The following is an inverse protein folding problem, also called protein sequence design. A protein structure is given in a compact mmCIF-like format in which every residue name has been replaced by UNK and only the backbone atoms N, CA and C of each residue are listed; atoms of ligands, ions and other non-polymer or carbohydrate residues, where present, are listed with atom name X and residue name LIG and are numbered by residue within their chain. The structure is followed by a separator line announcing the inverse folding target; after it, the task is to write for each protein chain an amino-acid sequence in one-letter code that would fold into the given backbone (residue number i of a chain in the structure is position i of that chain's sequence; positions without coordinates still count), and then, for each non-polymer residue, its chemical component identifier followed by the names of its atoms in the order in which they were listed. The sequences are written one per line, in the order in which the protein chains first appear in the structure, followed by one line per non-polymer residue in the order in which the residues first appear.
data_IF_428644614194
#
_entry.id   IF_428644614194
#
_cell.length_a   1.000
_cell.length_b   1.000
_cell.length_c   1.000
_cell.angle_alpha   90.00
_cell.angle_beta   90.00
_cell.angle_gamma   90.00
#
_symmetry.space_group_name_H-M   'P 1'
#
loop_
_entity.id
_entity.type
_entity.pdbx_description
1 polymer ?
#
# COMPACT_ATOMS: atom_id res chain seq x y z
N UNK A 1 -0.67 13.04 7.71
CA UNK A 1 -0.13 12.91 9.03
C UNK A 1 0.64 11.26 8.64
N UNK A 2 2.03 10.97 9.13
CA UNK A 2 2.62 9.83 9.13
C UNK A 2 3.08 9.12 10.63
N UNK A 3 2.99 10.13 11.62
CA UNK A 3 3.98 9.61 12.90
C UNK A 3 2.68 9.35 14.33
N UNK A 4 2.22 10.63 13.95
CA UNK A 4 1.34 10.76 15.07
C UNK A 4 0.07 12.21 14.32
N UNK A 5 -0.85 11.90 15.06
CA UNK A 5 -1.83 12.99 14.32
C UNK A 5 -1.85 14.33 14.41
N UNK A 6 -1.08 14.97 15.80
CA UNK A 6 -0.44 16.57 15.72
C UNK A 6 0.52 17.03 14.78
N UNK A 7 1.19 16.45 13.95
CA UNK A 7 1.71 16.41 12.62
C UNK A 7 0.64 17.77 11.92
N UNK A 8 -1.02 17.22 11.83
CA UNK A 8 -1.09 17.70 10.84
C UNK A 8 -1.86 19.66 11.20
N UNK A 9 -1.66 19.86 12.78
CA UNK A 9 -1.46 20.96 13.18
C UNK A 9 -0.63 22.24 12.85
N UNK A 10 0.25 22.21 12.36
CA UNK A 10 1.70 22.18 11.92
C UNK A 10 1.78 23.01 10.80
N UNK A 11 0.83 21.87 10.14
CA UNK A 11 0.57 21.77 8.54
C UNK A 11 -0.68 23.03 8.51
N UNK A 12 -1.58 23.04 9.28
CA UNK A 12 -2.65 23.72 9.25
C UNK A 12 -2.19 24.99 9.34
N UNK A 13 -2.09 25.36 10.24
CA UNK A 13 -1.07 26.77 10.71
C UNK A 13 -0.28 27.49 9.78
N UNK A 14 -0.05 26.79 8.11
CA UNK A 14 0.57 27.41 7.74
C UNK A 14 -0.49 28.23 7.03
N UNK A 15 -1.53 27.74 6.70
CA UNK A 15 -3.19 27.78 5.87
C UNK A 15 -4.28 28.44 6.87
N UNK A 16 -4.26 29.13 8.33
CA UNK A 16 -5.10 29.47 8.76
C UNK A 16 -4.74 30.86 9.34
N UNK A 17 -5.54 31.49 9.30
CA UNK A 17 -5.07 33.16 10.23
C UNK A 17 -4.66 32.87 12.05
N UNK A 18 -3.84 33.91 12.27
CA UNK A 18 -2.82 33.64 13.28
C UNK A 18 -4.19 33.63 14.63
N UNK A 19 -5.65 34.16 14.71
CA UNK A 19 -6.35 33.78 15.57
C UNK A 19 -7.06 32.35 15.68
N UNK A 20 -7.19 31.65 14.48
CA UNK A 20 -7.34 30.39 14.48
C UNK A 20 -6.44 29.20 14.23
N UNK A 21 -5.10 29.80 14.38
CA UNK A 21 -3.81 28.98 14.76
C UNK A 21 -4.39 27.72 15.89
N UNK A 22 -3.35 26.52 15.68
CA UNK A 22 -3.58 25.53 16.66
C UNK A 22 -2.22 25.30 17.48
N UNK A 23 -2.43 25.37 19.19
CA UNK A 23 -1.42 25.09 19.62
C UNK A 23 -0.95 23.90 19.26
N UNK A 24 0.41 23.35 18.81
CA UNK A 24 0.79 22.09 18.21
C UNK A 24 0.83 21.03 19.38
N UNK A 25 1.56 21.70 20.58
CA UNK A 25 1.77 20.63 21.79
C UNK A 25 0.70 19.78 22.45
N UNK A 26 -0.61 20.10 21.70
CA UNK A 26 -1.73 18.84 21.86
C UNK A 26 -2.57 18.71 21.17
N UNK A 27 -3.36 18.05 20.82
CA UNK A 27 -4.72 18.15 19.92
C UNK A 27 -5.90 18.42 20.18
N UNK A 28 -6.57 19.64 19.88
CA UNK A 28 -7.67 20.34 19.89
C UNK A 28 -8.67 19.80 20.12
N UNK A 29 -10.56 20.27 21.09
CA UNK A 29 -11.40 19.48 20.87
C UNK A 29 -11.79 19.46 19.11
N UNK A 30 -12.22 18.34 19.29
CA UNK A 30 -12.93 18.04 17.68
C UNK A 30 -13.76 19.12 17.04
N UNK A 31 -14.65 19.79 18.34
CA UNK A 31 -15.26 21.12 17.33
C UNK A 31 -14.66 22.57 17.04
N UNK A 32 -13.20 22.62 17.94
CA UNK A 32 -12.73 23.53 17.61
C UNK A 32 -11.46 23.33 16.27
N UNK A 33 -11.82 21.56 16.59
CA UNK A 33 -10.87 21.23 15.02
C UNK A 33 -11.76 21.60 13.96
N UNK A 34 -13.23 21.40 13.57
CA UNK A 34 -13.83 21.76 12.75
C UNK A 34 -14.35 22.83 12.50
N UNK A 35 -14.01 23.92 13.24
CA UNK A 35 -14.45 25.30 13.29
C UNK A 35 -12.72 25.99 12.36
N UNK A 36 -12.21 25.12 12.87
CA UNK A 36 -10.77 25.72 11.98
C UNK A 36 -10.84 25.70 10.80
N UNK A 37 -11.09 24.23 10.29
CA UNK A 37 -10.37 23.52 9.30
C UNK A 37 -11.36 23.54 8.12
N UNK A 38 -13.16 24.11 8.64
CA UNK A 38 -14.43 23.52 7.63
C UNK A 38 -14.09 24.52 6.18
N UNK A 39 -14.03 23.79 5.28
CA UNK A 39 -14.33 24.62 4.01
C UNK A 39 -13.09 25.34 3.63
N UNK A 40 -11.62 24.60 4.26
CA UNK A 40 -10.35 25.07 4.15
C UNK A 40 -9.94 23.88 3.30
N UNK A 41 -9.94 22.74 2.90
CA UNK A 41 -9.41 21.48 2.84
C UNK A 41 -10.28 20.79 1.67
N UNK A 42 -9.41 20.25 0.48
CA UNK A 42 -10.41 19.95 -0.64
C UNK A 42 -9.67 18.06 -0.82
N UNK A 43 -9.91 17.10 -0.65
CA UNK A 43 -9.87 15.94 -0.67
C UNK A 43 -10.45 15.09 -1.81
N UNK A 44 -9.64 14.22 -2.87
CA UNK A 44 -9.92 14.11 -3.97
C UNK A 44 -9.24 12.75 -3.94
N UNK A 45 -10.04 11.78 -4.25
CA UNK A 45 -9.79 10.46 -4.20
C UNK A 45 -10.26 9.45 -5.05
N UNK A 46 -9.05 9.74 -6.64
CA UNK A 46 -9.50 8.72 -7.51
C UNK A 46 -8.74 7.52 -7.74
N UNK A 47 -9.46 6.92 -7.19
CA UNK A 47 -9.58 5.23 -6.91
C UNK A 47 -9.69 4.55 -8.62
N UNK A 48 -9.79 5.14 -9.47
CA UNK A 48 -10.25 4.61 -10.62
C UNK A 48 -9.37 3.89 -11.39
N UNK A 49 -9.57 2.42 -12.25
CA UNK A 49 -8.64 1.83 -12.68
C UNK A 49 -7.47 1.28 -12.03
N UNK A 50 -7.45 0.83 -10.57
CA UNK A 50 -7.21 0.21 -9.69
C UNK A 50 -7.34 -1.14 -9.96
N UNK A 51 -6.01 -1.65 -9.67
CA UNK A 51 -6.57 -3.38 -9.43
C UNK A 51 -7.31 -3.21 -8.01
N UNK A 52 -7.60 -4.33 -7.52
CA UNK A 52 -8.90 -4.66 -6.61
C UNK A 52 -8.05 -5.22 -5.67
N UNK A 53 -7.43 -4.74 -4.12
CA UNK A 53 -7.02 -5.44 -3.16
C UNK A 53 -7.63 -6.84 -2.44
N UNK A 54 -6.58 -7.51 -2.58
CA UNK A 54 -7.12 -8.80 -1.02
C UNK A 54 -5.98 -9.28 -0.65
N UNK A 55 -6.79 -9.06 0.91
CA UNK A 55 -5.91 -9.15 2.14
C UNK A 55 -5.89 -10.78 2.55
N UNK A 56 -5.03 -11.39 2.44
CA UNK A 56 -4.35 -12.89 2.31
C UNK A 56 -4.26 -13.02 4.14
N UNK A 57 -4.62 -14.47 4.23
CA UNK A 57 -4.69 -15.08 5.91
C UNK A 57 -5.75 -14.67 6.27
N UNK A 58 -5.10 -14.57 8.27
CA UNK A 58 -6.04 -14.84 9.02
C UNK A 58 -6.04 -13.44 9.98
N UNK A 59 -7.59 -13.33 10.83
CA UNK A 59 -7.44 -12.46 11.68
C UNK A 59 -7.01 -13.11 13.02
N UNK A 60 -6.20 -12.50 13.99
CA UNK A 60 -5.37 -13.29 14.82
C UNK A 60 -5.85 -12.03 16.25
N UNK A 61 -6.51 -12.78 17.52
CA UNK A 61 -7.00 -12.15 18.57
C UNK A 61 -6.20 -11.11 18.58
N UNK A 62 -6.86 -9.90 18.88
CA UNK A 62 -5.98 -8.08 18.98
C UNK A 62 -5.70 -7.87 18.41
N UNK A 63 -5.71 -8.01 16.97
CA UNK A 63 -5.13 -7.16 15.93
C UNK A 63 -6.14 -7.35 14.90
N UNK A 64 -7.11 -6.73 13.99
CA UNK A 64 -7.67 -6.47 12.91
C UNK A 64 -6.95 -6.94 11.88
N UNK A 65 -5.91 -6.87 11.56
CA UNK A 65 -5.11 -7.09 10.22
C UNK A 65 -4.85 -8.37 9.95
N UNK A 66 -5.14 -9.03 8.79
CA UNK A 66 -5.15 -10.34 8.31
C UNK A 66 -3.21 -10.54 8.02
N UNK A 67 -2.90 -11.37 8.41
CA UNK A 67 -1.86 -12.20 8.60
C UNK A 67 -1.81 -13.46 8.02
N UNK A 68 -0.52 -14.04 7.72
CA UNK A 68 0.12 -15.31 7.07
C UNK A 68 0.96 -15.57 8.30
N UNK A 69 -0.12 -16.26 9.19
CA UNK A 69 0.59 -17.03 10.18
C UNK A 69 2.14 -18.13 9.95
N UNK A 70 3.04 -17.93 10.37
CA UNK A 70 4.06 -19.54 10.15
C UNK A 70 4.57 -19.60 11.86
N UNK A 71 4.73 -20.86 12.19
CA UNK A 71 5.12 -21.44 13.35
C UNK A 71 6.73 -21.46 13.16
N UNK A 72 7.33 -20.64 14.34
CA UNK A 72 8.66 -21.36 14.48
C UNK A 72 8.93 -22.08 14.78
N UNK A 73 10.03 -23.05 14.57
CA UNK A 73 10.40 -24.30 15.13
C UNK A 73 11.58 -24.98 15.00
N UNK A 74 12.41 -25.52 15.25
CA UNK A 74 13.38 -25.72 15.41
C UNK A 74 14.69 -25.00 16.28
N UNK A 75 15.58 -24.48 15.22
CA UNK A 75 16.70 -23.81 15.45
C UNK A 75 16.05 -22.43 16.15
N UNK A 76 15.13 -21.66 15.24
CA UNK A 76 14.72 -20.77 15.28
C UNK A 76 13.81 -20.57 16.93
N UNK A 77 13.02 -21.41 16.82
CA UNK A 77 12.51 -21.57 18.01
C UNK A 77 13.01 -21.46 19.45
N UNK A 78 13.72 -21.96 19.11
CA UNK A 78 14.93 -22.69 20.27
C UNK A 78 16.04 -21.12 20.80
N UNK A 79 15.90 -20.14 19.90
CA UNK A 79 16.79 -18.80 19.99
C UNK A 79 15.65 -17.82 20.32
N UNK A 80 14.87 -18.34 19.48
CA UNK A 80 13.40 -17.14 20.09
C UNK A 80 13.12 -16.86 21.36
N UNK A 81 12.92 -18.21 22.00
CA UNK A 81 12.82 -18.63 23.74
C UNK A 81 13.77 -17.98 24.65
N UNK A 82 15.37 -17.79 24.11
CA UNK A 82 16.26 -17.79 24.49
C UNK A 82 16.40 -16.03 25.54
N UNK A 83 15.35 -15.23 24.03
CA UNK A 83 15.55 -13.62 24.62
C UNK A 83 15.04 -13.20 25.73
N UNK A 84 15.34 -12.41 26.22
CA UNK A 84 14.82 -12.08 27.86
C UNK A 84 13.68 -10.78 27.39
N UNK A 85 12.42 -11.29 26.91
CA UNK A 85 11.39 -10.54 26.44
C UNK A 85 11.01 -9.53 27.68
N UNK A 86 11.36 -9.90 28.11
CA UNK A 86 10.65 -9.07 29.71
C UNK A 86 11.51 -7.70 30.27
N UNK A 87 12.63 -7.56 29.83
CA UNK A 87 13.81 -6.23 29.49
C UNK A 87 13.35 -5.69 28.20
N UNK A 88 12.10 -5.34 26.98
CA UNK A 88 12.16 -4.87 25.75
C UNK A 88 12.97 -3.59 25.64
N UNK A 89 14.12 -3.46 25.95
CA UNK A 89 15.05 -2.58 25.23
C UNK A 89 15.01 -2.72 23.43
N UNK A 90 15.91 -1.93 23.42
CA UNK A 90 15.66 -1.50 21.71
C UNK A 90 16.74 -2.43 21.28
N UNK A 91 17.60 -3.30 21.98
CA UNK A 91 18.49 -3.87 21.59
C UNK A 91 17.76 -5.53 21.87
N UNK A 92 16.76 -5.82 22.82
CA UNK A 92 16.08 -7.03 22.69
C UNK A 92 14.77 -7.01 21.74
N UNK A 93 14.42 -5.90 21.55
CA UNK A 93 13.58 -5.92 20.46
C UNK A 93 13.85 -5.83 19.00
N UNK A 94 14.81 -5.45 18.63
CA UNK A 94 15.89 -5.82 17.56
C UNK A 94 16.23 -7.36 16.92
N UNK A 95 16.54 -7.88 18.35
CA UNK A 95 16.86 -9.19 18.03
C UNK A 95 15.96 -10.43 18.07
N UNK A 96 14.42 -9.98 18.40
CA UNK A 96 13.33 -10.10 18.22
C UNK A 96 12.67 -10.64 17.13
N UNK A 97 13.30 -9.23 16.25
CA UNK A 97 12.85 -8.71 14.62
C UNK A 97 13.86 -10.11 13.95
N UNK A 98 15.10 -10.08 14.49
CA UNK A 98 15.99 -10.94 13.50
C UNK A 98 15.77 -12.80 13.62
N UNK A 99 15.93 -12.89 15.12
CA UNK A 99 15.30 -14.35 15.44
C UNK A 99 13.98 -14.36 14.15
N UNK A 100 12.93 -13.38 14.79
CA UNK A 100 11.24 -13.90 13.50
C UNK A 100 11.66 -13.80 12.27
N UNK A 101 12.75 -13.35 11.89
CA UNK A 101 13.08 -13.41 10.11
C UNK A 101 14.03 -15.06 10.40
N UNK A 102 14.82 -15.24 10.40
CA UNK A 102 16.05 -16.16 9.84
C UNK A 102 16.93 -16.32 11.34
N UNK A 103 17.28 -17.61 12.02
CA UNK A 103 18.39 -18.41 12.57
C UNK A 103 18.72 -19.34 12.06
N UNK A 104 20.54 -19.22 12.45
CA UNK A 104 20.82 -20.31 11.97
C UNK A 104 20.89 -21.22 13.14
N UNK A 105 21.43 -22.60 12.69
CA UNK A 105 21.85 -24.12 13.62
C UNK A 105 22.45 -23.85 14.69
N UNK A 106 23.62 -22.60 15.03
CA UNK A 106 24.52 -22.35 15.38
C UNK A 106 24.00 -20.99 16.62
N UNK A 107 22.71 -21.02 16.05
CA UNK A 107 22.03 -20.09 17.11
C UNK A 107 22.35 -18.18 16.47
N UNK A 108 22.96 -18.66 15.21
CA UNK A 108 23.28 -16.60 14.84
C UNK A 108 22.35 -16.50 14.23
N UNK A 109 21.85 -14.96 14.53
CA UNK A 109 20.91 -14.20 13.71
C UNK A 109 21.30 -12.47 13.81
N UNK A 110 20.53 -11.83 12.72
CA UNK A 110 20.50 -10.56 12.89
C UNK A 110 22.12 -10.46 11.76
N UNK A 111 22.78 -9.08 13.09
CA UNK A 111 24.08 -8.84 12.45
C UNK A 111 25.56 -10.04 12.23
N UNK A 112 25.42 -11.07 13.07
CA UNK A 112 26.20 -12.32 13.65
C UNK A 112 25.94 -13.14 12.55
N UNK A 113 24.76 -13.31 11.86
CA UNK A 113 24.40 -14.26 11.05
C UNK A 113 25.27 -13.80 9.46
N UNK A 114 25.65 -12.47 9.33
CA UNK A 114 25.73 -11.90 8.21
C UNK A 114 27.82 -12.59 8.18
N UNK A 115 28.21 -13.45 9.04
CA UNK A 115 29.02 -14.00 9.33
C UNK A 115 29.19 -15.33 7.92
N UNK A 116 28.17 -15.95 7.77
CA UNK A 116 27.57 -16.70 6.82
C UNK A 116 27.76 -16.49 5.63
N UNK A 117 27.52 -15.12 5.05
CA UNK A 117 28.17 -14.65 3.89
C UNK A 117 29.55 -14.04 3.50
N UNK A 118 29.80 -14.83 2.16
CA UNK A 118 30.82 -14.39 1.43
C UNK A 118 30.84 -13.57 0.62
N UNK A 119 31.57 -12.40 1.07
CA UNK A 119 31.59 -11.47 0.06
C UNK A 119 32.83 -11.58 -1.09
N UNK A 120 32.32 -11.54 -2.63
CA UNK A 120 33.37 -12.23 -3.62
C UNK A 120 33.59 -10.80 -4.64
N UNK A 121 34.64 -10.20 -4.62
CA UNK A 121 34.67 -9.21 -5.34
C UNK A 121 34.97 -9.51 -6.77
N UNK A 122 34.69 -8.86 -7.93
CA UNK A 122 34.30 -9.47 -9.40
C UNK A 122 34.37 -8.52 -9.88
N UNK A 123 35.46 -8.01 -11.19
CA UNK A 123 35.21 -6.56 -11.93
C UNK A 123 34.50 -5.25 -11.36
N UNK A 124 34.97 -5.31 -10.14
CA UNK A 124 34.74 -3.77 -9.14
C UNK A 124 33.18 -3.93 -8.66
N UNK A 125 32.44 -4.96 -8.89
CA UNK A 125 31.22 -5.47 -8.64
C UNK A 125 31.54 -6.07 -7.12
N UNK A 126 30.34 -6.47 -6.28
CA UNK A 126 30.28 -7.29 -4.91
C UNK A 126 29.35 -8.11 -5.01
N UNK A 127 29.76 -9.56 -5.15
CA UNK A 127 28.57 -11.11 -5.28
C UNK A 127 28.82 -10.94 -3.99
N UNK A 128 27.07 -11.69 -3.23
CA UNK A 128 27.29 -12.29 -2.11
C UNK A 128 27.07 -13.90 -2.59
N UNK A 129 27.51 -14.69 -1.95
CA UNK A 129 27.24 -15.83 -1.61
C UNK A 129 27.13 -16.37 0.24
N UNK A 130 26.06 -17.92 0.32
CA UNK A 130 26.35 -18.23 1.33
C UNK A 130 27.73 -19.30 1.16
N UNK A 131 28.37 -19.16 2.81
CA UNK A 131 29.54 -20.00 3.19
C UNK A 131 29.28 -21.65 2.93
N UNK A 132 30.43 -22.27 2.30
CA UNK A 132 30.36 -23.57 2.23
C UNK A 132 29.06 -24.47 3.05
N UNK A 133 29.81 -24.24 4.43
CA UNK A 133 28.75 -24.49 5.66
C UNK A 133 27.43 -24.84 5.88
N UNK A 134 27.03 -23.77 5.17
CA UNK A 134 25.33 -23.36 4.87
C UNK A 134 25.06 -24.23 3.46
N UNK A 135 25.56 -23.75 2.70
CA UNK A 135 25.42 -24.10 1.64
C UNK A 135 25.63 -25.87 1.72
N UNK A 136 26.08 -26.46 2.10
CA UNK A 136 25.80 -28.39 2.44
C UNK A 136 24.68 -28.55 3.12
N UNK A 137 24.04 -27.84 4.11
CA UNK A 137 23.40 -27.31 5.14
C UNK A 137 21.85 -27.37 4.74
N UNK A 138 21.69 -25.95 4.18
CA UNK A 138 20.82 -25.65 3.75
C UNK A 138 19.43 -26.24 2.45
N UNK A 139 18.25 -26.78 2.63
CA UNK A 139 17.94 -26.98 1.11
C UNK A 139 16.42 -26.98 1.54
N UNK A 140 15.26 -26.72 0.23
CA UNK A 140 14.01 -26.11 0.56
C UNK A 140 13.23 -26.46 0.91
N UNK A 141 13.42 -27.93 1.32
CA UNK A 141 12.65 -28.79 2.24
C UNK A 141 12.76 -28.54 3.67
N UNK A 142 13.91 -28.12 3.83
CA UNK A 142 14.47 -27.76 6.01
C UNK A 142 14.81 -26.16 6.12
N UNK A 143 14.58 -25.58 5.22
CA UNK A 143 13.93 -24.29 5.30
C UNK A 143 13.21 -23.31 6.43
N UNK A 144 11.92 -24.00 6.65
CA UNK A 144 11.30 -24.07 7.89
C UNK A 144 11.83 -23.54 9.00
N UNK A 145 12.84 -24.63 9.55
CA UNK A 145 13.88 -24.96 10.70
C UNK A 145 14.95 -23.31 11.06
N UNK A 146 15.10 -22.97 9.87
CA UNK A 146 15.76 -21.57 9.58
C UNK A 146 15.01 -20.63 9.51
N UNK A 147 14.26 -20.62 9.13
CA UNK A 147 13.37 -19.40 8.52
C UNK A 147 11.37 -19.94 7.84
N UNK A 148 10.87 -20.09 8.91
CA UNK A 148 9.22 -20.06 8.88
C UNK A 148 8.29 -19.36 7.42
N UNK A 149 9.04 -18.16 8.13
CA UNK A 149 8.73 -17.11 6.80
C UNK A 149 8.93 -17.18 5.65
N UNK A 150 10.24 -17.08 5.56
CA UNK A 150 10.73 -17.34 4.12
C UNK A 150 10.57 -19.01 3.67
N UNK A 151 10.04 -20.01 4.53
CA UNK A 151 9.51 -21.05 4.00
C UNK A 151 8.30 -21.17 3.23
N UNK A 152 7.21 -20.02 3.87
CA UNK A 152 5.92 -19.90 3.51
C UNK A 152 5.62 -19.16 2.58
N UNK A 153 6.70 -18.25 2.67
CA UNK A 153 6.62 -17.25 1.62
C UNK A 153 7.03 -17.90 -0.12
N UNK A 154 7.84 -18.53 0.38
CA UNK A 154 8.41 -19.57 -1.22
C UNK A 154 7.36 -20.74 -1.38
N UNK A 155 6.58 -21.59 -0.85
CA UNK A 155 5.40 -22.09 -0.95
C UNK A 155 4.35 -21.27 -1.63
N UNK A 156 3.88 -20.20 -1.19
CA UNK A 156 2.98 -19.05 -1.80
C UNK A 156 3.46 -18.47 -3.62
N UNK A 157 4.87 -18.20 -2.85
CA UNK A 157 5.50 -17.55 -5.03
C UNK A 157 5.44 -19.45 -5.80
N UNK A 158 5.94 -20.10 -5.39
CA UNK A 158 6.15 -21.50 -6.31
C UNK A 158 5.11 -21.73 -6.32
N UNK A 159 3.52 -22.24 -5.45
CA UNK A 159 2.50 -22.41 -5.85
C UNK A 159 1.89 -21.21 -6.99
N UNK A 160 2.21 -20.08 -7.09
CA UNK A 160 1.28 -19.20 -8.37
C UNK A 160 2.52 -18.94 -9.13
N UNK A 161 1.88 -19.76 -10.31
CA UNK A 161 3.24 -19.96 -11.57
C UNK A 161 2.93 -18.80 -12.03
N UNK A 162 1.99 -17.94 -12.72
CA UNK A 162 1.29 -16.81 -13.49
C UNK A 162 1.53 -15.63 -12.98
N UNK A 163 1.70 -15.58 -11.31
CA UNK A 163 1.71 -14.00 -10.55
C UNK A 163 3.23 -13.61 -10.10
N UNK A 164 3.50 -12.05 -10.62
CA UNK A 164 4.46 -11.51 -9.97
C UNK A 164 4.42 -11.37 -9.01
N UNK A 165 5.87 -11.29 -8.06
CA UNK A 165 5.53 -11.08 -6.70
C UNK A 165 6.69 -10.18 -6.68
N UNK A 166 5.77 -9.14 -5.62
CA UNK A 166 6.95 -8.12 -4.65
C UNK A 166 7.11 -8.45 -3.48
N UNK A 167 8.20 -8.88 -3.07
CA UNK A 167 9.31 -9.08 -1.56
C UNK A 167 9.39 -7.91 -0.77
N UNK A 168 8.65 -7.65 0.48
CA UNK A 168 9.24 -6.58 0.89
C UNK A 168 9.29 -6.42 1.94
N UNK A 169 10.89 -6.18 2.44
CA UNK A 169 11.64 -6.16 4.01
C UNK A 169 12.45 -5.26 4.35
N UNK A 170 12.34 -4.67 5.56
CA UNK A 170 12.74 -3.27 5.51
C UNK A 170 14.56 -3.35 5.97
N UNK A 171 15.12 -5.09 6.44
CA UNK A 171 15.85 -4.87 6.35
C UNK A 171 16.80 -5.35 4.75
N UNK A 172 18.01 -4.85 4.56
CA UNK A 172 18.39 -4.77 3.72
C UNK A 172 20.16 -5.79 3.83
N UNK A 173 20.57 -5.57 4.74
CA UNK A 173 21.55 -6.14 5.34
C UNK A 173 21.65 -7.39 6.14
N UNK A 174 22.81 -7.83 6.69
CA UNK A 174 22.16 -9.02 7.67
C UNK A 174 21.84 -10.28 6.66
N UNK A 175 20.73 -10.35 7.51
CA UNK A 175 19.30 -11.64 7.55
C UNK A 175 18.60 -11.05 6.14
N UNK A 176 18.11 -9.85 5.79
CA UNK A 176 17.37 -9.42 5.31
C UNK A 176 17.54 -9.83 3.99
N UNK A 177 17.22 -8.76 2.92
CA UNK A 177 17.29 -8.83 1.41
C UNK A 177 18.91 -9.61 0.72
N UNK A 178 19.46 -9.43 1.52
CA UNK A 178 20.88 -9.85 1.07
C UNK A 178 21.10 -11.46 0.72
N UNK A 179 20.81 -11.87 2.53
CA UNK A 179 20.25 -13.44 2.94
C UNK A 179 19.69 -14.42 1.87
N UNK A 180 18.16 -13.55 1.84
CA UNK A 180 17.05 -13.71 0.98
C UNK A 180 17.51 -14.58 -0.19
N UNK A 181 18.50 -13.55 -0.91
CA UNK A 181 18.60 -13.37 -2.01
C UNK A 181 20.04 -15.11 -2.58
N UNK A 182 20.84 -14.92 -1.06
CA UNK A 182 21.87 -16.00 -1.42
C UNK A 182 21.11 -16.93 -1.22
N UNK A 183 19.50 -17.44 -0.68
CA UNK A 183 18.83 -18.49 -0.41
C UNK A 183 18.31 -18.65 -1.72
N UNK A 184 17.71 -17.50 -2.29
CA UNK A 184 17.11 -17.67 -3.73
C UNK A 184 18.07 -18.66 -4.57
N UNK A 185 19.59 -17.75 -4.68
CA UNK A 185 20.19 -18.80 -6.19
C UNK A 185 20.93 -19.87 -5.27
N UNK A 186 20.80 -20.52 -3.89
CA UNK A 186 21.06 -21.53 -3.19
C UNK A 186 19.62 -22.78 -4.15
N UNK A 187 18.58 -22.19 -4.06
CA UNK A 187 17.33 -22.90 -4.85
C UNK A 187 17.35 -22.48 -5.74
N UNK A 188 18.23 -21.76 -6.71
CA UNK A 188 18.10 -21.95 -8.48
C UNK A 188 17.65 -21.07 -8.85
N UNK A 189 17.33 -20.23 -8.31
CA UNK A 189 16.91 -19.10 -8.79
C UNK A 189 18.16 -18.43 -9.17
N UNK A 190 18.17 -17.66 -10.60
CA UNK A 190 19.42 -16.38 -10.71
C UNK A 190 19.09 -15.06 -10.54
N UNK A 191 19.88 -13.94 -10.48
CA UNK A 191 19.50 -12.51 -10.50
C UNK A 191 19.75 -12.11 -11.65
N UNK A 192 19.40 -11.84 -11.92
CA UNK A 192 18.53 -10.69 -13.46
C UNK A 192 19.00 -9.50 -12.91
N UNK A 193 20.35 -8.97 -13.88
CA UNK A 193 21.16 -8.44 -13.73
C UNK A 193 20.87 -6.87 -14.86
N UNK A 194 19.90 -6.83 -15.54
CA UNK A 194 18.92 -6.15 -16.59
C UNK A 194 19.89 -6.05 -18.12
N UNK A 195 19.52 -7.77 -18.45
CA UNK A 195 19.77 -8.15 -20.03
C UNK A 195 18.65 -8.16 -20.60
N UNK A 196 18.68 -7.23 -21.94
CA UNK A 196 17.18 -7.10 -22.64
C UNK A 196 16.24 -8.69 -22.52
N UNK A 197 15.42 -8.41 -22.12
CA UNK A 197 14.14 -9.19 -21.61
C UNK A 197 13.99 -10.06 -23.27
N UNK A 198 13.77 -9.30 -24.03
CA UNK A 198 13.91 -10.20 -25.22
C UNK A 198 15.03 -11.61 -26.35
N UNK A 199 16.28 -11.49 -25.18
CA UNK A 199 17.09 -12.14 -25.74
C UNK A 199 17.89 -12.65 -24.66
N UNK A 200 17.20 -12.53 -23.49
CA UNK A 200 16.93 -14.08 -22.31
C UNK A 200 15.86 -14.98 -22.96
N UNK A 201 16.14 -16.46 -22.18
CA UNK A 201 15.32 -17.50 -22.34
C UNK A 201 14.63 -17.34 -21.00
N UNK A 202 13.53 -17.77 -20.77
CA UNK A 202 12.58 -17.89 -19.73
C UNK A 202 12.86 -18.80 -18.52
N UNK A 203 13.11 -18.57 -17.12
CA UNK A 203 13.99 -18.80 -16.49
C UNK A 203 13.08 -18.15 -14.81
N UNK A 204 13.91 -18.85 -13.57
CA UNK A 204 13.41 -18.83 -12.66
C UNK A 204 14.70 -17.54 -11.98
N UNK A 205 14.33 -16.42 -12.12
CA UNK A 205 14.92 -15.32 -11.81
C UNK A 205 14.23 -14.42 -10.66
N UNK A 206 15.34 -13.40 -10.22
CA UNK A 206 14.59 -12.36 -8.87
C UNK A 206 15.63 -11.04 -9.23
N UNK A 207 14.88 -10.13 -8.98
CA UNK A 207 15.77 -9.30 -8.99
C UNK A 207 15.65 -8.33 -7.64
N UNK A 208 16.84 -7.85 -7.18
CA UNK A 208 16.96 -6.69 -6.26
C UNK A 208 17.25 -4.94 -6.24
N UNK A 209 15.82 -4.47 -5.88
CA UNK A 209 15.63 -2.92 -6.07
C UNK A 209 15.89 -2.16 -4.59
N UNK A 210 17.19 -2.15 -4.06
CA UNK A 210 17.87 -1.58 -3.04
C UNK A 210 19.01 -0.24 -3.10
N UNK A 211 19.21 0.50 -2.13
CA UNK A 211 20.08 2.15 -2.73
C UNK A 211 21.32 1.28 -3.02
N UNK A 212 21.65 -0.17 -2.69
CA UNK A 212 23.30 -0.07 -2.73
C UNK A 212 23.60 -0.71 -3.79
N UNK A 213 24.00 0.14 -4.47
CA UNK A 213 24.36 -0.25 -6.33
C UNK A 213 25.79 -0.44 -6.80
N UNK A 214 26.44 -0.68 -5.72
CA UNK A 214 27.97 -0.94 -5.74
C UNK A 214 27.79 -3.10 -5.96
N UNK A 215 26.93 -3.73 -5.11
CA UNK A 215 26.69 -4.82 -5.21
C UNK A 215 25.67 -5.30 -6.44
N UNK A 216 24.84 -4.07 -6.70
CA UNK A 216 23.35 -4.20 -7.56
C UNK A 216 23.54 -3.02 -8.45
N UNK A 217 24.24 -3.25 -9.37
CA UNK A 217 24.05 -2.49 -11.14
C UNK A 217 23.19 -2.53 -11.47
N UNK A 218 22.68 -1.25 -12.48
CA UNK A 218 21.89 -0.89 -13.05
C UNK A 218 20.43 -1.02 -12.44
N UNK A 219 19.63 -0.27 -11.81
CA UNK A 219 18.74 -0.63 -10.95
C UNK A 219 17.59 -0.42 -12.35
N UNK A 220 17.92 0.41 -12.81
CA UNK A 220 16.37 1.30 -13.68
C UNK A 220 16.43 -0.17 -14.68
N UNK A 221 17.23 -0.25 -15.42
CA UNK A 221 17.29 -1.85 -16.62
C UNK A 221 16.35 -3.07 -15.83
N UNK A 222 17.26 -3.46 -14.59
CA UNK A 222 16.42 -4.42 -14.12
C UNK A 222 15.09 -4.27 -13.80
N UNK A 223 14.79 -2.92 -13.34
CA UNK A 223 13.46 -2.71 -12.80
C UNK A 223 12.28 -2.54 -14.42
N UNK A 224 12.94 -2.57 -15.47
CA UNK A 224 12.32 -2.47 -16.75
C UNK A 224 12.22 -3.70 -17.07
N UNK A 225 13.00 -4.79 -17.70
CA UNK A 225 12.81 -6.37 -17.71
C UNK A 225 11.74 -6.51 -16.89
N UNK A 226 11.27 -6.31 -15.44
CA UNK A 226 10.34 -6.37 -14.94
C UNK A 226 9.20 -6.43 -15.07
N UNK A 227 9.06 -4.85 -15.60
CA UNK A 227 7.71 -4.32 -15.83
C UNK A 227 7.37 -4.85 -17.36
N UNK A 228 8.29 -5.52 -18.20
CA UNK A 228 7.68 -5.82 -19.25
C UNK A 228 6.97 -6.42 -19.72
N UNK A 229 6.01 -5.43 -20.67
CA UNK A 229 4.82 -6.74 -21.32
C UNK A 229 5.18 -7.84 -21.25
N UNK A 230 5.99 -8.18 -21.81
CA UNK A 230 6.58 -9.79 -22.01
C UNK A 230 6.47 -10.29 -20.93
N UNK A 231 6.98 -10.14 -19.72
CA UNK A 231 7.07 -10.63 -18.19
C UNK A 231 6.05 -10.21 -17.66
N UNK A 232 4.78 -10.04 -17.99
CA UNK A 232 3.26 -9.87 -17.06
C UNK A 232 2.87 -11.17 -16.60
N UNK A 233 3.54 -11.88 -16.61
CA UNK A 233 3.10 -13.66 -16.24
C UNK A 233 4.90 -14.16 -14.71
N UNK A 234 5.61 -13.57 -14.92
CA UNK A 234 6.67 -13.17 -14.38
C UNK A 234 7.54 -14.73 -15.22
N UNK A 235 7.47 -15.05 -16.22
CA UNK A 235 8.11 -16.34 -16.93
C UNK A 235 9.63 -15.98 -17.10
N UNK A 236 10.14 -14.81 -17.13
CA UNK A 236 11.26 -14.43 -17.24
C UNK A 236 12.10 -13.86 -16.28
N UNK A 237 11.40 -13.21 -15.45
CA UNK A 237 11.70 -12.11 -13.56
C UNK A 237 10.57 -12.69 -12.94
N UNK A 238 10.79 -13.27 -12.19
CA UNK A 238 9.00 -13.18 -11.31
C UNK A 238 9.34 -12.87 -9.89
N UNK A 239 10.12 -12.40 -8.90
CA UNK A 239 10.69 -11.60 -7.83
C UNK A 239 11.35 -10.83 -7.55
N UNK A 240 10.40 -9.40 -7.36
CA UNK A 240 10.99 -8.49 -7.01
C UNK A 240 11.15 -8.03 -5.55
N UNK A 241 12.67 -8.01 -4.78
CA UNK A 241 13.11 -8.18 -3.94
C UNK A 241 13.13 -6.34 -3.29
N UNK A 242 12.91 -5.90 -2.57
CA UNK A 242 13.01 -4.47 -2.56
C UNK A 242 12.88 -4.00 -0.59
N UNK A 243 13.28 -3.39 -0.03
CA UNK A 243 13.11 -2.37 1.27
C UNK A 243 12.25 -1.23 1.10
N UNK A 244 12.81 -0.38 2.21
CA UNK A 244 12.04 1.23 1.90
C UNK A 244 12.69 1.55 0.82
N UNK A 245 12.35 1.15 -0.49
CA UNK A 245 12.93 2.51 -2.01
C UNK A 245 12.90 3.59 -1.69
N UNK A 246 14.23 3.49 -1.80
CA UNK A 246 14.67 5.28 -1.77
C UNK A 246 14.18 5.94 -2.68
N UNK A 247 13.35 5.78 -3.59
CA UNK A 247 12.65 6.71 -4.76
C UNK A 247 10.93 6.45 -4.15
N UNK A 248 10.56 7.85 -4.58
CA UNK A 248 9.31 8.04 -3.93
C UNK A 248 8.47 7.24 -5.51
N UNK A 249 9.16 7.56 -6.42
CA UNK A 249 8.83 7.80 -8.00
C UNK A 249 8.37 5.83 -8.64
N UNK A 250 8.88 4.91 -8.03
CA UNK A 250 9.07 3.68 -8.70
C UNK A 250 7.49 3.03 -8.37
N UNK A 251 6.79 3.38 -9.89
CA UNK A 251 5.69 1.94 -10.02
C UNK A 251 6.28 0.66 -10.36
N UNK A 252 5.30 -0.04 -9.92
CA UNK A 252 5.22 -1.84 -10.53
C UNK A 252 4.12 -1.87 -10.95
N UNK A 253 4.26 -2.57 -12.06
CA UNK A 253 3.40 -3.03 -13.36
C UNK A 253 2.75 -4.79 -13.35
N UNK A 254 1.74 -5.32 -13.18
CA UNK A 254 1.71 -6.30 -13.00
C UNK A 254 1.64 -7.35 -12.47
N UNK A 255 2.12 -7.02 -11.06
CA UNK A 255 2.40 -7.19 -9.85
C UNK A 255 1.08 -7.75 -9.06
N UNK A 256 1.11 -9.32 -8.72
CA UNK A 256 -0.46 -9.67 -8.33
C UNK A 256 -0.33 -10.19 -6.73
N UNK A 257 1.47 -10.21 -6.46
CA UNK A 257 1.42 -10.65 -4.78
C UNK A 257 2.72 -9.63 -4.37
N UNK A 258 2.02 -9.07 -2.89
CA UNK A 258 2.95 -8.52 -2.56
C UNK A 258 2.70 -8.71 -1.27
N UNK A 259 4.16 -9.71 -0.39
CA UNK A 259 4.90 -9.93 0.27
C UNK A 259 5.37 -9.04 1.66
N UNK A 260 4.56 -8.91 2.87
CA UNK A 260 4.96 -8.08 3.59
C UNK A 260 5.85 -9.31 4.67
N UNK A 261 7.46 -9.04 4.37
CA UNK A 261 7.99 -9.95 5.25
C UNK A 261 8.35 -9.56 6.75
N UNK A 262 8.44 -7.89 6.45
CA UNK A 262 8.59 -7.42 8.03
C UNK A 262 7.65 -6.20 8.65
N UNK A 263 6.90 -6.53 9.50
CA UNK A 263 5.79 -5.42 9.77
C UNK A 263 7.26 -4.43 10.11
N UNK A 264 6.19 -3.22 9.93
CA UNK A 264 6.56 -1.82 10.21
C UNK A 264 5.65 -1.12 11.57
N UNK A 265 6.54 -0.21 12.54
CA UNK A 265 5.70 0.33 13.49
C UNK A 265 4.57 1.58 13.15
N UNK A 266 4.89 1.52 11.82
CA UNK A 266 4.22 2.80 10.79
C UNK A 266 3.48 2.31 9.87
N UNK A 267 2.25 2.25 9.69
CA UNK A 267 1.59 1.61 8.83
C UNK A 267 1.54 2.32 7.30
N UNK A 268 1.99 3.25 7.37
CA UNK A 268 2.28 4.00 6.23
C UNK A 268 3.27 3.65 5.37
N UNK A 269 4.28 3.26 5.81
CA UNK A 269 5.65 2.39 5.35
C UNK A 269 5.00 0.83 4.66
N UNK A 270 3.95 0.59 5.15
CA UNK A 270 3.45 -0.71 4.29
C UNK A 270 2.43 -0.53 3.41
N UNK A 271 1.72 0.50 3.63
CA UNK A 271 0.97 1.30 2.76
C UNK A 271 1.46 1.66 1.53
N UNK A 272 2.83 2.37 1.85
CA UNK A 272 3.27 3.18 0.73
C UNK A 272 4.16 2.01 -0.25
N UNK A 273 4.49 0.75 0.54
CA UNK A 273 4.44 -0.72 -0.11
C UNK A 273 3.62 -0.91 -1.32
N UNK A 274 2.46 -1.30 -0.62
CA UNK A 274 1.49 -1.83 -1.57
C UNK A 274 0.94 -1.59 -2.52
N UNK A 275 1.16 0.10 -2.55
CA UNK A 275 0.89 1.21 -3.22
C UNK A 275 1.52 1.30 -4.15
N UNK A 276 3.14 0.93 -4.39
CA UNK A 276 3.66 0.74 -5.56
C UNK A 276 3.21 -0.27 -6.39
N UNK A 277 2.60 -1.40 -6.13
CA UNK A 277 1.91 -2.44 -6.97
C UNK A 277 0.40 -1.58 -7.32
N UNK A 278 -0.60 -0.95 -6.37
CA UNK A 278 -1.65 -0.58 -6.92
C UNK A 278 -1.93 0.57 -7.50
N UNK A 279 -0.97 1.11 -8.61
CA UNK A 279 -0.82 2.54 -8.84
C UNK A 279 -2.46 2.38 -9.86
N UNK A 280 -2.86 3.38 -10.66
CA UNK A 280 -3.92 3.61 -11.47
C UNK A 280 -3.11 2.97 -13.08
N UNK A 281 -4.24 1.85 -13.40
CA UNK A 281 -3.31 1.28 -15.06
C UNK A 281 -2.31 0.25 -14.50
N UNK A 282 -2.14 0.37 -13.69
CA UNK A 282 -0.89 -0.76 -13.10
C UNK A 282 -0.73 -2.32 -13.79
N UNK A 283 -2.71 -2.29 -14.00
CA UNK A 283 -2.45 -4.11 -14.57
C UNK A 283 -3.38 -4.15 -15.62
N UNK A 284 -3.19 -3.21 -16.67
CA UNK A 284 -3.96 -2.72 -17.63
C UNK A 284 -3.41 -3.45 -18.66
N UNK A 285 -2.53 -4.20 -18.87
CA UNK A 285 -1.84 -5.59 -19.13
C UNK A 285 -2.08 -6.78 -19.43
N UNK A 286 -3.32 -7.22 -18.13
CA UNK A 286 -3.81 -8.24 -17.53
C UNK A 286 -4.97 -8.62 -18.02
N UNK A 287 -5.92 -9.11 -17.87
CA UNK A 287 -7.29 -9.49 -18.48
C UNK A 287 -8.07 -9.14 -17.13
N UNK A 288 -9.36 -8.73 -17.27
CA UNK A 288 -10.09 -8.27 -16.43
C UNK A 288 -10.61 -8.83 -14.77
N UNK A 289 -10.82 -9.93 -14.91
CA UNK A 289 -10.49 -11.45 -14.13
C UNK A 289 -8.98 -10.88 -13.18
N UNK A 290 -8.03 -11.00 -13.86
CA UNK A 290 -6.70 -11.04 -12.90
C UNK A 290 -5.91 -9.78 -12.47
N UNK A 291 -6.72 -8.79 -12.55
CA UNK A 291 -6.58 -7.17 -12.15
C UNK A 291 -6.88 -7.40 -10.59
N UNK A 292 -6.23 -8.46 -9.84
CA UNK A 292 -6.41 -8.44 -8.67
C UNK A 292 -4.97 -8.20 -7.63
N UNK A 293 -4.90 -8.14 -6.47
CA UNK A 293 -3.26 -7.99 -6.26
C UNK A 293 -4.17 -8.62 -4.94
N UNK A 294 -2.90 -10.17 -4.43
CA UNK A 294 -2.87 -10.46 -3.03
C UNK A 294 -1.94 -10.13 -1.88
N UNK A 295 -2.01 -9.65 -1.12
CA UNK A 295 -1.31 -8.90 0.11
C UNK A 295 -0.96 -10.12 0.91
N UNK A 296 -0.07 -10.66 1.55
CA UNK A 296 0.76 -11.29 2.15
C UNK A 296 1.44 -10.60 3.38
N UNK A 297 0.88 -10.54 4.51
CA UNK A 297 1.35 -9.79 5.84
C UNK A 297 2.06 -11.46 6.66
N UNK A 298 3.47 -11.60 6.41
CA UNK A 298 4.28 -12.74 7.05
C UNK A 298 4.24 -12.15 8.70
N UNK A 299 4.19 -13.67 9.36
CA UNK A 299 3.90 -13.19 10.94
C UNK A 299 4.87 -14.42 11.17
N UNK A 300 5.89 -14.73 11.91
CA UNK A 300 5.87 -15.38 13.20
C UNK A 300 5.90 -15.84 14.17
N UNK A 301 5.52 -16.72 14.58
CA UNK A 301 4.72 -17.47 15.65
C UNK A 301 5.78 -18.46 16.86
N UNK A 302 6.04 -17.95 17.61
CA UNK A 302 6.65 -19.27 18.92
C UNK A 302 5.67 -20.30 19.38
N UNK A 303 4.40 -20.05 19.11
CA UNK A 303 3.76 -21.06 19.45
C UNK A 303 2.23 -20.72 19.19
N UNK A 304 1.06 -21.68 19.81
CA UNK A 304 -0.09 -21.56 19.27
C UNK A 304 -0.76 -20.69 19.76
N UNK A 305 -0.09 -19.91 20.67
CA UNK A 305 -1.32 -18.63 21.21
C UNK A 305 -0.96 -17.32 19.98
N UNK A 306 -2.52 -17.06 19.96
CA UNK A 306 -3.08 -16.11 19.32
C UNK A 306 -2.72 -14.44 20.00
N UNK A 307 -2.02 -14.65 20.84
CA UNK A 307 -1.96 -13.48 21.81
C UNK A 307 -0.41 -12.29 20.91
N UNK A 308 -1.08 -10.94 20.50
CA UNK A 308 0.36 -10.04 20.20
C UNK A 308 0.85 -9.47 21.18
N UNK A 309 1.57 -10.87 21.00
CA UNK A 309 2.73 -9.98 23.16
C UNK A 309 4.09 -10.26 22.19
N UNK A 310 4.96 -9.90 22.83
CA UNK A 310 6.53 -10.30 21.94
C UNK A 310 7.07 -11.73 22.24
N UNK A 311 6.37 -12.41 23.63
CA UNK A 311 7.08 -13.82 23.52
C UNK A 311 5.82 -14.79 23.02
N UNK A 312 5.12 -13.96 21.86
CA UNK A 312 4.58 -15.09 21.35
C UNK A 312 4.97 -15.00 19.84
N UNK A 313 4.78 -13.57 19.51
CA UNK A 313 5.17 -12.96 18.39
C UNK A 313 5.83 -11.61 18.21
N UNK A 314 6.65 -11.10 18.24
CA UNK A 314 7.32 -9.31 17.89
C UNK A 314 6.46 -9.36 16.74
N UNK A 315 6.36 -9.87 15.78
CA UNK A 315 5.44 -9.50 14.30
C UNK A 315 4.09 -8.95 14.66
N UNK A 316 3.42 -10.09 15.37
CA UNK A 316 2.32 -9.58 15.79
C UNK A 316 1.94 -7.99 16.59
N UNK A 317 3.12 -8.04 17.42
CA UNK A 317 3.20 -6.99 18.39
C UNK A 317 3.48 -5.60 17.80
N UNK A 318 4.10 -5.73 16.46
CA UNK A 318 3.94 -4.58 15.48
C UNK A 318 3.37 -4.05 15.11
N UNK A 319 1.98 -4.80 14.78
CA UNK A 319 1.05 -4.70 14.34
C UNK A 319 0.14 -4.27 14.62
N UNK A 320 -0.26 -4.77 15.96
CA UNK A 320 -0.91 -3.98 16.91
C UNK A 320 -0.55 -2.84 17.51
N UNK A 321 0.47 -2.17 17.65
CA UNK A 321 1.00 -0.80 17.77
C UNK A 321 0.90 0.12 16.79
N UNK A 322 1.32 -0.55 15.38
CA UNK A 322 0.61 0.48 14.35
C UNK A 322 -0.78 0.55 14.18
N UNK A 323 -1.57 -0.47 14.64
CA UNK A 323 -2.97 -0.18 14.68
C UNK A 323 -3.68 0.71 15.00
N UNK A 324 -3.29 0.72 16.67
CA UNK A 324 -3.11 1.44 17.85
C UNK A 324 -2.95 2.58 17.09
N UNK A 325 -1.61 3.35 17.10
CA UNK A 325 -1.42 4.81 16.12
C UNK A 325 -2.20 4.79 15.20
N UNK A 326 -2.40 4.14 14.21
CA UNK A 326 -3.37 4.22 12.87
C UNK A 326 -4.74 4.96 13.52
N UNK A 327 -5.28 4.25 14.34
CA UNK A 327 -6.63 4.66 14.81
C UNK A 327 -6.61 5.90 14.96
N UNK A 328 -5.53 6.83 15.98
CA UNK A 328 -6.03 8.00 16.04
C UNK A 328 -5.83 9.05 14.65
N UNK A 329 -5.09 8.74 13.68
CA UNK A 329 -5.07 8.99 12.98
C UNK A 329 -5.97 9.07 11.65
N UNK A 330 -6.74 8.16 11.67
CA UNK A 330 -8.02 7.74 10.73
C UNK A 330 -9.01 8.73 11.12
N UNK A 331 -9.39 8.39 12.97
CA UNK A 331 -10.00 9.40 13.40
C UNK A 331 -10.07 10.76 13.06
N UNK A 332 -8.68 11.69 13.01
CA UNK A 332 -8.84 12.88 12.65
C UNK A 332 -9.05 13.21 11.24
N UNK A 333 -8.16 11.91 10.07
CA UNK A 333 -8.61 11.68 8.82
C UNK A 333 -10.28 12.22 8.33
N UNK A 334 -10.60 11.35 9.19
CA UNK A 334 -12.40 11.46 8.78
C UNK A 334 -13.00 12.00 9.14
N UNK A 335 -12.72 13.37 10.77
CA UNK A 335 -12.58 14.64 10.61
C UNK A 335 -12.80 15.86 9.81
N UNK A 336 -11.16 15.59 8.81
CA UNK A 336 -10.74 16.33 8.08
C UNK A 336 -11.76 15.84 6.56
N UNK A 337 -11.99 15.02 6.26
CA UNK A 337 -12.86 14.46 5.12
C UNK A 337 -14.32 15.25 5.39
N UNK A 338 -14.83 15.36 6.33
CA UNK A 338 -16.25 15.60 6.53
C UNK A 338 -16.32 16.85 6.74
N UNK A 339 -15.23 17.58 6.66
CA UNK A 339 -14.92 19.18 6.73
C UNK A 339 -14.55 19.86 5.13
N UNK A 340 -13.94 19.15 4.33
CA UNK A 340 -13.66 19.25 3.13
C UNK A 340 -14.62 20.14 1.91
N UNK A 341 -14.35 20.91 1.41
CA UNK A 341 -14.98 21.50 0.20
C UNK A 341 -15.47 20.65 -0.75
N UNK A 342 -14.93 19.58 -1.40
CA UNK A 342 -15.24 18.10 -1.93
C UNK A 342 -16.13 17.21 -1.38
N UNK A 343 -16.17 17.26 -0.03
CA UNK A 343 -16.62 16.31 0.56
C UNK A 343 -17.86 15.78 -0.20
N UNK A 344 -19.08 16.49 -0.57
CA UNK A 344 -20.05 15.68 -1.36
C UNK A 344 -19.34 14.97 -2.62
N UNK A 345 -18.24 15.10 -3.32
CA UNK A 345 -17.91 14.26 -4.24
C UNK A 345 -17.38 12.84 -3.67
N UNK A 346 -17.15 12.61 -2.65
CA UNK A 346 -16.68 11.48 -2.28
C UNK A 346 -17.36 10.50 -1.17
N UNK A 347 -18.82 10.71 -0.91
CA UNK A 347 -19.65 9.93 0.39
C UNK A 347 -20.36 9.16 -0.64
N UNK A 348 -20.93 7.94 0.36
CA UNK A 348 -21.48 6.58 -1.04
C UNK A 348 -23.03 6.73 -0.60
N UNK A 349 -23.90 6.63 -1.89
CA UNK A 349 -25.26 7.05 -1.22
C UNK A 349 -26.00 6.30 -0.27
N UNK A 350 -25.68 5.00 -0.31
CA UNK A 350 -26.23 4.27 0.91
C UNK A 350 -26.21 4.90 2.18
N UNK A 351 -25.10 5.56 2.93
CA UNK A 351 -24.85 6.36 4.24
C UNK A 351 -25.89 7.40 3.76
N UNK A 352 -26.29 7.58 3.21
CA UNK A 352 -27.28 9.24 3.20
C UNK A 352 -28.61 8.93 3.62
N UNK A 353 -29.02 7.64 3.75
CA UNK A 353 -30.01 7.39 3.98
C UNK A 353 -30.73 7.92 5.62
N UNK A 354 -29.34 7.66 6.98
CA UNK A 354 -29.50 7.95 8.17
C UNK A 354 -29.28 9.73 8.06
N UNK A 355 -30.07 10.41 8.46
CA UNK A 355 -30.27 12.18 8.26
C UNK A 355 -28.60 12.40 9.20
N UNK A 356 -28.20 13.58 8.28
CA UNK A 356 -27.61 14.43 8.59
C UNK A 356 -27.85 15.68 7.75
N UNK A 357 -27.56 16.74 8.69
CA UNK A 357 -27.23 18.28 7.67
C UNK A 357 -26.30 18.61 7.79
N UNK A 358 -25.51 19.36 7.47
CA UNK A 358 -26.24 20.87 6.61
C UNK A 358 -25.74 21.31 5.21
N UNK A 359 -26.56 21.51 4.40
CA UNK A 359 -26.06 22.68 3.49
C UNK A 359 -24.85 22.28 2.46
N UNK A 360 -25.64 21.67 1.39
CA UNK A 360 -24.74 21.47 -0.28
C UNK A 360 -24.46 23.08 -0.71
N UNK A 361 -25.21 23.88 0.23
CA UNK A 361 -24.68 25.08 -0.75
C UNK A 361 -23.30 26.01 -0.73
N UNK A 362 -22.69 25.03 0.54
CA UNK A 362 -21.30 25.54 0.50
C UNK A 362 -20.56 24.96 -0.73
N UNK A 363 -20.99 23.79 -1.35
CA UNK A 363 -20.35 22.86 -2.41
C UNK A 363 -20.71 23.57 -3.74
N UNK A 364 -22.36 24.19 -3.72
CA UNK A 364 -22.57 24.60 -4.48
C UNK A 364 -22.10 25.89 -4.94
N UNK A 365 -21.30 26.81 -4.07
CA UNK A 365 -20.81 28.18 -4.25
C UNK A 365 -19.87 28.01 -4.32
N UNK A 366 -18.53 27.65 -4.41
CA UNK A 366 -17.54 26.96 -4.85
C UNK A 366 -17.18 26.66 -6.38
N UNK A 367 -18.45 25.32 -6.56
CA UNK A 367 -18.55 24.59 -7.81
C UNK A 367 -19.34 25.14 -8.68
N UNK A 368 -20.54 25.62 -8.44
CA UNK A 368 -21.47 26.00 -9.03
C UNK A 368 -21.53 26.88 -10.54
N UNK A 369 -20.67 27.24 -10.81
CA UNK A 369 -20.19 28.44 -11.85
C UNK A 369 -19.47 26.99 -12.74
N UNK A 370 -18.95 26.43 -12.44
CA UNK A 370 -18.18 25.37 -13.27
C UNK A 370 -19.01 24.42 -13.78
N UNK A 371 -19.74 23.52 -12.70
CA UNK A 371 -20.25 22.96 -13.12
C UNK A 371 -21.58 23.52 -13.83
N UNK A 372 -22.26 24.45 -13.38
CA UNK A 372 -23.00 24.81 -14.71
C UNK A 372 -22.46 24.82 -15.79
N UNK A 373 -21.40 25.63 -16.18
CA UNK A 373 -20.92 26.09 -17.14
C UNK A 373 -20.60 24.37 -18.21
N UNK A 374 -20.47 23.30 -17.92
CA UNK A 374 -20.02 21.76 -18.24
C UNK A 374 -21.69 21.19 -18.07
N UNK A 375 -22.40 21.57 -17.27
CA UNK A 375 -23.92 21.17 -17.87
C UNK A 375 -24.41 22.19 -19.25
N UNK A 376 -24.09 23.06 -19.10
CA UNK A 376 -24.86 23.81 -20.31
C UNK A 376 -24.00 23.15 -21.55
N UNK A 377 -22.62 23.48 -21.39
CA UNK A 377 -21.99 22.62 -22.60
C UNK A 377 -22.39 21.21 -23.31
N UNK A 378 -22.53 20.30 -22.54
CA UNK A 378 -23.42 19.47 -22.17
C UNK A 378 -24.83 19.15 -22.96
N UNK A 379 -25.68 20.02 -22.51
CA UNK A 379 -27.12 20.10 -23.00
C UNK A 379 -27.01 21.12 -24.29
N UNK A 380 -26.36 21.59 -24.62
CA UNK A 380 -26.68 22.70 -25.63
C UNK A 380 -25.81 21.71 -26.87
N UNK A 381 -24.32 20.89 -26.45
CA UNK A 381 -24.10 20.35 -27.82
C UNK A 381 -24.45 18.89 -27.86
N UNK A 382 -25.84 18.84 -27.40
CA UNK A 382 -26.47 17.39 -27.14
C UNK A 382 -27.84 17.62 -28.12
N UNK A 383 -28.21 16.28 -29.37
CA UNK A 383 -29.08 16.65 -30.16
C UNK A 383 -30.19 15.85 -29.29
N UNK A 384 -30.16 14.86 -28.38
CA UNK A 384 -31.22 14.20 -27.87
C UNK A 384 -31.15 14.35 -26.01
N UNK A 385 -32.62 13.89 -25.76
CA UNK A 385 -32.69 13.98 -24.21
C UNK A 385 -32.10 13.29 -23.62
N UNK A 386 -31.26 14.52 -22.68
CA UNK A 386 -30.24 13.27 -21.66
C UNK A 386 -30.79 12.70 -20.12
N UNK A 387 -30.50 12.01 -19.96
CA UNK A 387 -31.20 11.64 -18.21
C UNK A 387 -29.73 12.46 -17.46
N UNK A 388 -30.75 12.66 -16.23
CA UNK A 388 -29.67 13.29 -15.02
C UNK A 388 -28.79 12.01 -14.74
N UNK A 389 -28.34 10.44 -14.87
CA UNK A 389 -27.50 9.56 -15.16
C UNK A 389 -26.61 9.92 -16.18
N UNK A 390 -26.67 10.05 -17.49
CA UNK A 390 -25.86 10.28 -18.18
C UNK A 390 -24.74 11.58 -18.03
N UNK A 391 -25.62 13.47 -17.38
CA UNK A 391 -24.97 14.04 -17.56
C UNK A 391 -23.88 13.61 -15.83
N UNK A 392 -24.34 12.79 -15.04
CA UNK A 392 -23.87 12.30 -13.62
C UNK A 392 -22.49 11.88 -14.56
N UNK A 393 -22.74 10.65 -15.31
CA UNK A 393 -21.37 10.14 -15.86
C UNK A 393 -20.38 11.03 -16.44
N UNK A 394 -20.97 11.80 -17.55
CA UNK A 394 -19.80 12.43 -18.31
C UNK A 394 -19.21 13.51 -17.26
N UNK A 395 -19.66 14.12 -16.34
CA UNK A 395 -19.24 14.98 -15.61
C UNK A 395 -18.07 14.58 -14.81
N UNK A 396 -17.99 12.75 -14.77
CA UNK A 396 -17.78 12.08 -13.51
C UNK A 396 -18.01 12.89 -12.19
N UNK A 397 -19.17 12.97 -11.71
CA UNK A 397 -20.25 13.82 -10.52
C UNK A 397 -21.14 13.13 -10.21
N UNK A 398 -21.95 13.29 -9.02
CA UNK A 398 -22.80 12.12 -8.99
C UNK A 398 -24.15 12.77 -8.85
N UNK A 399 -25.32 12.17 -9.13
CA UNK A 399 -26.63 12.29 -10.06
C UNK A 399 -27.23 13.62 -9.33
N UNK A 400 -26.90 13.46 -7.55
CA UNK A 400 -27.60 14.66 -6.43
C UNK A 400 -27.20 15.89 -6.54
N UNK A 401 -25.47 15.91 -6.84
CA UNK A 401 -25.42 17.38 -7.11
C UNK A 401 -25.59 17.38 -8.69
N UNK A 402 -25.87 16.96 -9.67
CA UNK A 402 -26.67 17.59 -10.89
C UNK A 402 -28.06 18.00 -11.32
N UNK A 403 -28.86 17.13 -10.27
CA UNK A 403 -30.11 17.72 -9.34
C UNK A 403 -30.36 18.45 -8.72
N UNK A 404 -29.13 19.10 -8.15
CA UNK A 404 -29.73 20.47 -7.66
C UNK A 404 -29.07 21.64 -7.97
N UNK A 405 -27.92 21.34 -8.76
CA UNK A 405 -27.84 22.22 -9.56
C UNK A 405 -28.82 22.85 -10.51
N UNK A 406 -29.57 21.46 -11.49
CA UNK A 406 -30.74 21.83 -12.07
C UNK A 406 -31.29 22.06 -11.38
N UNK A 407 -32.24 22.22 -10.12
CA UNK A 407 -33.15 22.54 -9.26
C UNK A 407 -33.00 23.88 -9.22
N UNK A 408 -31.92 24.38 -8.94
CA UNK A 408 -31.59 26.22 -8.68
C UNK A 408 -32.35 26.43 -10.04
N UNK A 409 -32.48 26.34 -11.16
CA UNK A 409 -32.59 26.70 -12.62
C UNK A 409 -31.19 27.09 -13.07
N UNK A 410 -30.71 26.38 -14.42
CA UNK A 410 -29.58 26.85 -14.97
C UNK A 410 -30.29 27.93 -16.28
N UNK A 411 -30.29 29.34 -16.08
CA UNK A 411 -30.10 29.65 -17.68
C UNK A 411 -29.31 30.14 -18.54
N UNK A 412 -30.01 29.18 -19.68
CA UNK A 412 -28.92 29.08 -21.14
C UNK A 412 -28.45 30.73 -21.72
N UNK A 413 -28.97 32.00 -21.22
CA UNK A 413 -29.56 32.78 -22.28
C UNK A 413 -30.42 33.29 -23.03
N UNK A 414 -30.52 34.11 -23.58
CA UNK A 414 -32.05 33.92 -24.45
C UNK A 414 -33.54 33.83 -23.73
N UNK A 415 -33.31 33.61 -22.74
CA UNK A 415 -34.94 33.49 -21.94
C UNK A 415 -34.77 31.78 -21.94
N UNK A 416 -33.88 31.11 -22.51
CA UNK A 416 -33.97 29.58 -22.19
C UNK A 416 -33.36 29.05 -21.12
N UNK A 417 -34.02 28.05 -19.72
CA UNK A 417 -33.87 27.05 -18.73
C UNK A 417 -33.88 25.57 -19.40
N UNK A 418 -32.76 25.54 -18.29
CA UNK A 418 -32.45 23.80 -17.87
C UNK A 418 -33.83 23.16 -17.16
N UNK A 419 -34.36 22.37 -16.90
CA UNK A 419 -35.71 21.50 -15.98
C UNK A 419 -35.00 19.93 -15.95
N UNK A 420 -35.61 19.70 -15.17
CA UNK A 420 -35.61 18.08 -14.83
C UNK A 420 -37.09 17.79 -14.32
N UNK A 421 -37.44 16.87 -15.75
CA UNK A 421 -39.02 16.22 -15.78
C UNK A 421 -39.01 14.39 -15.98
N UNK A 422 -39.06 14.15 -14.62
CA UNK A 422 -39.20 12.61 -14.83
C UNK A 422 -37.70 11.65 -14.76
N UNK A 423 -36.24 12.61 -14.46
CA UNK A 423 -34.90 11.83 -14.47
C UNK A 423 -34.55 12.62 -15.71
N UNK A 424 -34.71 12.83 -16.52
CA UNK A 424 -34.83 13.43 -17.87
C UNK A 424 -34.99 15.17 -17.70
N UNK A 425 -33.46 15.72 -18.91
CA UNK A 425 -33.37 17.10 -19.07
C UNK A 425 -34.11 17.24 -20.20
N UNK A 426 -34.47 18.25 -20.11
CA UNK A 426 -35.26 19.92 -21.49
C UNK A 426 -35.08 20.78 -20.63
N UNK A 427 -34.58 21.82 -22.27
CA UNK A 427 -34.45 22.78 -22.12
C UNK A 427 -36.11 23.49 -22.35
N UNK A 428 -36.05 24.48 -21.55
CA UNK A 428 -37.52 24.70 -21.29
C UNK A 428 -37.28 26.29 -21.58
N UNK A 429 -38.78 26.49 -22.46
CA UNK A 429 -37.77 28.52 -23.24
C UNK A 429 -39.49 29.35 -21.88
N UNK A 430 -38.73 30.31 -21.37
CA UNK A 430 -39.40 31.26 -20.60
C UNK A 430 -40.13 32.14 -21.45
N UNK A 431 -40.97 31.24 -22.13
CA UNK A 431 -41.95 31.78 -22.57
C UNK A 431 -43.41 31.34 -22.63
N UNK A 432 -43.84 32.36 -21.48
CA UNK A 432 -44.94 31.97 -21.31
C UNK A 432 -45.69 31.23 -20.40
#
# INVERSE_FOLDING_TARGET
MIDKAEEILSILNLILDVDHQFDTSFFPTEDDFRRSITSRISYLNSNQHMAKVIEEGVTLEGCSIKVVPSYMDGYQLEAYKKIDINNLNDSVYRNSIYCSLMTFRDGTYGAEAFTKIVRIKQDNMIKYKLNEEVVQRLRRDNLHLYSCKYSKMLDIIESNKDMLAFVFCEEVKGIGLIMMSCIFELFGYQLYDGENIDEIEKGLRYLLYTGDTVAYSNPEKRLDGFRSPKNKYGEYVKILLGSRISGESVSLTNVRQVHIVTPHWNKSTIVQAIGRAVRSRSHDLLKAEERSIHVYRHVALAGKSNKCVPSVSIDMYKYLISEEKSKRIEDVENVIKSCCVDYYLNVDTATVRSGFGDDISTYLLWYCSDIEASIREIVTGSTNALSIGTISALLSTKKSVVKALIGKGISLGNGTGIKEIKEIIWMDNYKD
#
